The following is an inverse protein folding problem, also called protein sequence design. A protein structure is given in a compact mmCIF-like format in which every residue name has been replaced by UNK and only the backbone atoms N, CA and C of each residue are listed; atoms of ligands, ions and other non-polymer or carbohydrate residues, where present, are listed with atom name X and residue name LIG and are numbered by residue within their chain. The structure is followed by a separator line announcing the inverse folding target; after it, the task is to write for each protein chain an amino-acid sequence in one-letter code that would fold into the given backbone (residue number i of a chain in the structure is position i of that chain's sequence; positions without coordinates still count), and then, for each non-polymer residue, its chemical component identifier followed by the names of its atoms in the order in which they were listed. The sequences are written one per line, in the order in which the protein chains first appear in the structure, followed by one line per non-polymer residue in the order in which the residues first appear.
data_IF_783782192338
#
_entry.id   IF_783782192338
#
_cell.length_a   1.000
_cell.length_b   1.000
_cell.length_c   1.000
_cell.angle_alpha   90.00
_cell.angle_beta   90.00
_cell.angle_gamma   90.00
#
_symmetry.space_group_name_H-M   'P 1'
#
loop_
_entity.id
_entity.type
_entity.pdbx_description
1 polymer ?
#
# COMPACT_ATOMS: atom_id res chain seq x y z
N UNK A 1 -15.30 -5.82 8.12
CA UNK A 1 -14.03 -5.11 7.99
C UNK A 1 -13.17 -5.11 9.00
N UNK A 2 -11.56 -5.61 8.94
CA UNK A 2 -10.43 -5.88 9.78
C UNK A 2 -9.96 -4.86 9.40
N UNK A 3 -9.55 -3.88 9.99
CA UNK A 3 -8.53 -2.50 10.10
C UNK A 3 -7.49 -2.78 10.61
N UNK A 4 -6.27 -2.96 9.69
CA UNK A 4 -5.02 -2.86 10.23
C UNK A 4 -4.28 -1.28 10.55
N UNK A 5 -4.00 -1.11 11.23
CA UNK A 5 -2.69 0.12 11.39
C UNK A 5 -1.67 0.02 11.84
N UNK A 6 -0.89 0.94 11.05
CA UNK A 6 0.98 0.80 10.84
C UNK A 6 1.26 1.83 10.66
N UNK A 7 1.68 2.03 11.97
CA UNK A 7 2.24 3.13 12.82
C UNK A 7 4.24 3.13 12.31
N UNK A 8 4.41 3.81 11.16
CA UNK A 8 5.53 3.54 10.80
C UNK A 8 6.74 3.98 11.63
N UNK A 9 6.89 3.39 12.83
CA UNK A 9 8.06 4.60 13.95
C UNK A 9 9.48 4.15 13.43
N UNK A 10 9.72 3.72 12.24
CA UNK A 10 11.14 2.93 11.51
C UNK A 10 11.55 4.21 11.24
N UNK A 11 12.34 4.74 11.52
CA UNK A 11 13.41 6.53 11.87
C UNK A 11 13.97 5.86 10.35
N UNK A 12 14.41 6.83 9.53
CA UNK A 12 14.98 6.53 8.41
C UNK A 12 16.58 5.86 8.03
N UNK A 13 16.41 5.06 7.81
CA UNK A 13 17.98 4.24 7.34
C UNK A 13 17.65 2.39 6.61
N UNK A 14 16.30 2.47 6.22
CA UNK A 14 16.30 0.82 6.12
C UNK A 14 14.73 0.31 5.53
N UNK A 15 14.81 -0.96 5.37
CA UNK A 15 13.99 -1.64 3.96
C UNK A 15 12.41 -1.32 3.72
N UNK A 16 11.98 0.16 3.79
CA UNK A 16 10.93 0.31 3.63
C UNK A 16 10.29 -0.24 2.30
N UNK A 17 10.60 -0.19 1.40
CA UNK A 17 9.94 -1.24 0.36
C UNK A 17 9.76 -2.40 0.23
N UNK A 18 10.80 -3.34 0.72
CA UNK A 18 10.50 -4.74 0.95
C UNK A 18 9.45 -4.84 2.09
N UNK A 19 9.39 -4.07 3.33
CA UNK A 19 8.21 -3.73 4.61
C UNK A 19 6.81 -3.80 3.89
N UNK A 20 6.50 -2.97 3.01
CA UNK A 20 5.24 -2.52 2.47
C UNK A 20 4.92 -3.69 1.59
N UNK A 21 6.17 -4.00 0.40
CA UNK A 21 5.63 -4.88 -0.17
C UNK A 21 5.02 -6.80 0.57
N UNK A 22 5.93 -7.15 1.75
CA UNK A 22 5.76 -7.74 2.36
C UNK A 22 4.21 -8.09 2.81
N UNK A 23 3.81 -6.36 3.97
CA UNK A 23 2.70 -6.31 4.11
C UNK A 23 1.32 -6.22 3.63
N UNK A 24 1.40 -5.72 1.93
CA UNK A 24 0.89 -6.24 0.94
C UNK A 24 0.37 -7.57 0.61
N UNK A 25 1.37 -8.23 0.63
CA UNK A 25 1.31 -9.78 0.30
C UNK A 25 0.24 -10.35 1.08
N UNK A 26 1.00 -10.32 2.52
CA UNK A 26 0.00 -11.19 3.85
C UNK A 26 -1.45 -10.62 4.24
N UNK A 27 -1.51 -9.14 4.01
CA UNK A 27 -3.32 -8.57 3.51
C UNK A 27 -3.87 -9.12 2.46
N UNK A 28 -3.22 -9.49 1.62
CA UNK A 28 -3.59 -10.51 0.37
C UNK A 28 -4.19 -11.80 1.10
N UNK A 29 -3.10 -12.30 1.64
CA UNK A 29 -3.17 -13.85 1.60
C UNK A 29 -4.07 -14.11 3.02
N UNK A 30 -4.49 -12.92 4.21
CA UNK A 30 -5.38 -12.99 4.73
C UNK A 30 -6.72 -12.14 4.41
N UNK A 31 -7.19 -12.34 3.08
CA UNK A 31 -8.33 -11.82 2.56
C UNK A 31 -8.63 -10.63 2.82
N UNK A 32 -7.92 -9.26 3.11
CA UNK A 32 -8.13 -8.10 2.98
C UNK A 32 -8.62 -7.37 1.88
N UNK A 33 -9.62 -6.32 1.93
CA UNK A 33 -9.98 -5.54 0.35
C UNK A 33 -9.26 -4.13 0.67
N UNK A 34 -8.70 -3.71 1.72
CA UNK A 34 -7.88 -2.53 2.21
C UNK A 34 -7.14 -1.99 2.82
N UNK A 35 -6.12 -2.13 2.88
CA UNK A 35 -5.11 -1.54 3.52
C UNK A 35 -5.21 0.28 3.95
N UNK A 36 -5.44 0.48 4.74
CA UNK A 36 -5.11 2.16 5.74
C UNK A 36 -3.63 2.03 6.65
N UNK A 37 -3.05 3.48 6.83
CA UNK A 37 -1.97 4.14 7.29
C UNK A 37 -2.36 5.42 7.91
N UNK A 38 -1.41 5.60 8.51
CA UNK A 38 -1.05 7.24 8.74
C UNK A 38 0.02 7.03 9.10
N UNK A 39 0.79 8.95 8.64
CA UNK A 39 2.43 9.42 8.15
C UNK A 39 2.04 11.04 8.85
N UNK A 40 3.30 10.96 9.61
CA UNK A 40 3.32 12.37 9.40
C UNK A 40 4.04 13.63 8.04
N UNK A 41 3.65 14.48 8.22
CA UNK A 41 4.26 15.99 7.55
C UNK A 41 5.25 15.71 6.95
N UNK A 42 6.15 15.53 8.03
CA UNK A 42 7.27 15.58 7.86
C UNK A 42 8.14 14.21 7.21
N UNK A 43 7.34 13.01 7.52
CA UNK A 43 7.70 12.04 6.71
C UNK A 43 7.70 11.90 4.91
N UNK A 44 8.57 12.65 4.30
CA UNK A 44 8.26 13.13 3.07
C UNK A 44 8.77 11.95 1.94
N UNK A 45 9.55 10.89 2.42
CA UNK A 45 10.21 9.79 2.27
C UNK A 45 8.85 8.31 2.17
N UNK A 46 8.27 8.46 3.24
CA UNK A 46 7.35 7.64 3.26
C UNK A 46 6.13 7.58 2.68
N UNK A 47 6.11 8.82 2.87
CA UNK A 47 4.77 9.39 1.96
C UNK A 47 4.86 9.54 -0.19
N UNK A 48 5.98 9.30 -0.23
CA UNK A 48 6.66 9.02 -1.40
C UNK A 48 6.88 7.83 -1.71
N UNK A 49 6.76 7.19 -0.72
CA UNK A 49 6.96 4.93 -0.80
C UNK A 49 5.57 4.42 -1.04
N UNK A 50 4.58 5.19 0.13
CA UNK A 50 3.40 4.63 0.18
C UNK A 50 2.70 5.31 -1.49
N UNK A 51 2.94 6.31 -1.95
CA UNK A 51 2.52 6.90 -3.13
C UNK A 51 2.93 6.06 -4.59
N UNK A 52 3.82 5.93 -4.28
CA UNK A 52 4.80 4.47 -5.46
C UNK A 52 3.74 3.04 -5.18
N UNK A 53 3.83 2.86 -4.35
CA UNK A 53 3.24 1.57 -4.01
C UNK A 53 0.95 1.76 -4.21
N UNK A 54 0.77 2.84 -4.63
CA UNK A 54 -0.36 2.80 -5.25
C UNK A 54 -1.54 3.15 -4.43
N UNK A 55 -0.88 3.67 -2.78
CA UNK A 55 -1.92 4.36 -1.92
C UNK A 55 -1.70 5.75 -1.93
N UNK A 56 -3.41 6.41 -2.26
CA UNK A 56 -3.88 7.44 -2.31
C UNK A 56 -4.30 7.63 -0.72
N UNK A 57 -4.21 9.39 -1.01
CA UNK A 57 -4.49 9.81 0.34
C UNK A 57 -5.79 10.07 0.64
N UNK A 58 -6.67 9.98 2.05
CA UNK A 58 -8.09 10.22 2.03
C UNK A 58 -8.06 11.17 3.65
N UNK A 59 -9.07 11.44 3.38
CA UNK A 59 -9.44 12.08 4.62
C UNK A 59 -9.30 11.65 6.00
N UNK A 60 -8.85 12.21 6.91
CA UNK A 60 -8.72 11.91 8.00
C UNK A 60 -10.22 10.86 8.43
N UNK A 61 -9.33 9.80 9.25
CA UNK A 61 -10.43 8.28 9.29
C UNK A 61 -10.41 8.34 10.51
N UNK A 62 -11.19 8.65 11.63
CA UNK A 62 -11.85 7.90 12.71
C UNK A 62 -11.32 9.39 13.52
N UNK A 63 -11.15 9.33 15.00
CA UNK A 63 -10.50 10.25 16.26
C UNK A 63 -9.12 10.01 16.17
N UNK A 64 -7.98 10.73 15.23
CA UNK A 64 -7.05 10.88 15.56
C UNK A 64 -6.08 11.37 16.92
N UNK A 65 -5.43 11.16 17.73
CA UNK A 65 -4.99 12.37 18.50
C UNK A 65 -3.52 12.83 18.00
N UNK A 66 -3.40 12.93 16.62
CA UNK A 66 -2.45 13.29 16.08
C UNK A 66 -3.25 14.36 14.88
N UNK A 67 -3.34 15.54 14.81
CA UNK A 67 -4.48 16.30 13.86
C UNK A 67 -3.85 16.65 12.71
N UNK A 68 -2.53 16.75 12.75
CA UNK A 68 -1.49 17.37 11.73
C UNK A 68 -0.72 15.55 10.77
N UNK A 69 -1.48 14.34 11.22
CA UNK A 69 -1.30 13.06 10.13
C UNK A 69 -2.03 13.35 9.10
N UNK A 70 -1.27 12.53 7.64
CA UNK A 70 -1.90 12.30 6.89
C UNK A 70 -2.26 11.09 6.48
N UNK A 71 -3.41 10.55 6.04
CA UNK A 71 -3.88 9.13 6.23
C UNK A 71 -4.21 8.91 4.53
N UNK A 72 -3.22 7.49 4.45
CA UNK A 72 -2.96 6.69 3.00
C UNK A 72 -4.44 5.75 2.98
N UNK A 73 -4.63 4.93 1.92
CA UNK A 73 -5.55 3.56 1.76
C UNK A 73 -4.87 3.08 0.43
N UNK A 74 -4.93 1.73 0.30
CA UNK A 74 -4.84 0.96 -0.65
C UNK A 74 -5.84 -0.26 -0.87
N UNK A 75 -6.66 -0.37 -2.08
CA UNK A 75 -7.08 -1.49 -2.49
C UNK A 75 -6.19 -2.77 -2.77
N UNK A 76 -6.42 -4.06 -1.91
CA UNK A 76 -5.62 -4.64 -1.86
C UNK A 76 -5.99 -6.44 -2.38
N UNK A 77 -7.11 -6.63 -2.35
CA UNK A 77 -7.84 -8.05 -2.69
C UNK A 77 -7.74 -7.45 -4.52
N UNK A 78 -7.03 -7.14 -5.07
CA UNK A 78 -6.96 -6.89 -6.40
C UNK A 78 -5.43 -7.57 -6.65
N UNK A 79 -5.90 -8.64 -7.24
CA UNK A 79 -4.63 -8.98 -8.35
C UNK A 79 -4.00 -8.64 -9.47
N UNK A 80 -2.73 -8.31 -9.71
CA UNK A 80 -2.64 -7.94 -10.82
C UNK A 80 -3.15 -9.13 -11.84
N UNK A 81 -4.12 -8.43 -12.47
CA UNK A 81 -4.45 -8.55 -13.90
C UNK A 81 -3.14 -7.53 -14.77
N UNK A 82 -2.15 -8.13 -14.34
CA UNK A 82 -1.14 -7.26 -15.47
C UNK A 82 -0.89 -8.01 -16.83
N UNK A 83 -1.44 -7.45 -17.92
CA UNK A 83 -1.65 -8.52 -19.12
C UNK A 83 -0.10 -8.99 -19.41
N UNK A 84 -0.34 -10.62 -19.31
CA UNK A 84 0.34 -11.31 -19.86
C UNK A 84 -0.08 -11.45 -21.46
N UNK A 85 -0.10 -10.42 -22.27
CA UNK A 85 -0.41 -10.79 -23.98
C UNK A 85 0.61 -12.21 -24.23
N UNK A 86 -0.32 -13.35 -24.13
CA UNK A 86 -0.39 -14.35 -24.65
C UNK A 86 -0.37 -14.32 -26.29
N UNK A 87 0.92 -13.78 -27.01
CA UNK A 87 0.90 -13.70 -28.17
C UNK A 87 0.40 -15.23 -28.56
N UNK A 88 -0.32 -15.53 -29.96
CA UNK A 88 -0.65 -16.49 -30.15
C UNK A 88 0.72 -17.00 -31.28
N UNK A 89 0.66 -18.68 -31.06
CA UNK A 89 1.80 -19.05 -31.91
C UNK A 89 1.35 -18.53 -33.25
N UNK A 90 2.05 -17.88 -34.20
CA UNK A 90 2.12 -17.70 -35.49
C UNK A 90 2.26 -19.19 -36.10
N UNK A 91 1.56 -20.02 -36.35
CA UNK A 91 1.50 -21.35 -37.25
C UNK A 91 1.81 -20.81 -38.64
N UNK A 92 2.58 -20.30 -38.91
CA UNK A 92 2.78 -20.78 -40.91
C UNK A 92 3.76 -21.73 -41.08
N UNK A 93 3.74 -23.19 -41.64
CA UNK A 93 3.13 -23.79 -42.64
C UNK A 93 4.14 -23.43 -43.42
#
# INVERSE_FOLDING_TARGET
MKRLYFRTEHRAGGPGHALVEHLLHEARYAGYTWMRLDTLPSMRSAQRLYRAFGFHEIAQYGANPLPEALFFERRVDGGSELQVESSPAKRRH
#
